data_IF_962273549877
#
_entry.id   IF_962273549877
#
_cell.length_a   1.000
_cell.length_b   1.000
_cell.length_c   1.000
_cell.angle_alpha   90.00
_cell.angle_beta   90.00
_cell.angle_gamma   90.00
#
_symmetry.space_group_name_H-M   'P 1'
#
loop_
_entity.id
_entity.type
_entity.pdbx_description
1 polymer ?
#
# COMPACT_ATOMS: atom_id res chain seq x y z
N UNK A 1 -2.44 7.10 -21.98
CA UNK A 1 -1.51 6.65 -22.06
C UNK A 1 -0.68 8.20 -21.66
N UNK A 2 0.65 8.30 -20.84
CA UNK A 2 1.17 9.07 -20.74
C UNK A 2 1.40 10.48 -21.55
N UNK A 3 0.33 11.65 -21.01
CA UNK A 3 0.88 12.81 -21.78
C UNK A 3 1.12 13.71 -21.60
N UNK A 4 2.27 14.02 -22.63
CA UNK A 4 3.63 15.27 -22.50
C UNK A 4 3.06 16.34 -22.59
N UNK A 5 3.49 17.59 -21.77
CA UNK A 5 3.07 19.03 -21.88
C UNK A 5 3.49 19.59 -23.71
N UNK A 6 4.82 19.21 -24.06
CA UNK A 6 5.30 18.97 -25.37
C UNK A 6 6.11 18.36 -25.84
N UNK A 7 6.07 18.35 -27.34
CA UNK A 7 7.30 17.17 -27.97
C UNK A 7 8.93 16.96 -27.41
N UNK A 8 9.17 18.11 -26.73
CA UNK A 8 10.53 18.53 -26.30
C UNK A 8 10.66 17.21 -25.10
N UNK A 9 9.76 17.46 -24.14
CA UNK A 9 9.99 16.53 -23.14
C UNK A 9 9.64 15.38 -23.33
N UNK A 10 9.02 15.04 -24.40
CA UNK A 10 8.18 13.70 -24.83
C UNK A 10 10.02 13.10 -24.88
N UNK A 11 10.69 14.07 -26.08
CA UNK A 11 12.38 13.34 -26.35
C UNK A 11 13.08 12.73 -25.49
N UNK A 12 12.82 14.23 -24.54
CA UNK A 12 13.96 13.57 -23.00
C UNK A 12 13.75 12.54 -22.69
N UNK A 13 12.60 11.98 -22.16
CA UNK A 13 12.10 10.72 -21.55
C UNK A 13 12.24 9.34 -22.32
N UNK A 14 12.16 9.84 -23.77
CA UNK A 14 12.38 8.70 -25.01
C UNK A 14 13.15 7.10 -24.72
N UNK A 15 14.33 7.61 -24.66
CA UNK A 15 14.80 6.44 -23.84
C UNK A 15 14.46 5.51 -22.81
N UNK A 16 13.54 6.28 -21.99
CA UNK A 16 12.66 5.47 -20.95
C UNK A 16 11.46 4.38 -21.08
N UNK A 17 10.81 5.66 -22.27
CA UNK A 17 9.35 4.72 -22.75
C UNK A 17 9.48 4.01 -24.06
N UNK A 18 10.37 4.34 -24.63
CA UNK A 18 10.61 3.94 -26.05
C UNK A 18 10.04 2.25 -26.48
N UNK A 19 10.62 1.46 -25.39
CA UNK A 19 10.70 -0.07 -25.72
C UNK A 19 9.05 -0.33 -25.23
N UNK A 20 8.54 0.14 -24.13
CA UNK A 20 7.24 -0.14 -23.94
C UNK A 20 6.33 0.80 -24.88
N UNK A 21 6.28 1.53 -25.44
CA UNK A 21 5.60 2.21 -26.30
C UNK A 21 5.20 1.18 -27.92
N UNK A 22 7.03 0.72 -28.07
CA UNK A 22 6.74 -0.13 -29.10
C UNK A 22 5.59 -1.26 -28.91
N UNK A 23 6.06 -1.59 -27.88
CA UNK A 23 5.20 -3.06 -27.11
C UNK A 23 3.83 -2.68 -27.65
N UNK A 24 3.23 -2.08 -26.86
CA UNK A 24 2.31 -1.05 -26.92
C UNK A 24 1.56 -1.09 -28.56
N UNK A 25 2.19 -0.17 -29.21
CA UNK A 25 2.05 -0.13 -30.67
C UNK A 25 1.23 -1.55 -31.12
N UNK A 26 2.87 -2.67 -31.36
CA UNK A 26 2.24 -3.88 -31.55
C UNK A 26 1.25 -4.85 -30.84
N UNK A 27 1.04 -4.81 -30.01
CA UNK A 27 -0.26 -5.27 -29.44
C UNK A 27 -1.42 -4.86 -30.38
N UNK A 28 -1.93 -3.67 -30.17
CA UNK A 28 -2.65 -2.96 -30.84
C UNK A 28 -2.99 -3.01 -31.94
N UNK A 29 -2.08 -3.75 -32.72
CA UNK A 29 -1.98 -3.46 -34.18
C UNK A 29 -2.11 -4.70 -34.46
N UNK A 30 -1.78 -5.82 -33.71
CA UNK A 30 -2.00 -7.30 -33.80
C UNK A 30 -3.21 -7.89 -33.30
N UNK A 31 -3.56 -7.12 -32.48
CA UNK A 31 -4.65 -7.44 -31.40
C UNK A 31 -5.91 -6.75 -32.33
N UNK A 32 -7.04 -7.80 -32.88
CA UNK A 32 -7.75 -7.13 -33.85
C UNK A 32 -9.13 -6.54 -31.95
N UNK A 33 -8.54 -6.80 -30.93
CA UNK A 33 -9.09 -6.08 -29.90
C UNK A 33 -8.83 -4.80 -30.05
N UNK A 34 -10.25 -4.00 -30.40
CA UNK A 34 -10.32 -2.27 -30.32
C UNK A 34 -9.94 -1.82 -28.81
N UNK A 35 -9.08 -1.97 -27.98
CA UNK A 35 -8.88 -1.89 -26.92
C UNK A 35 -9.44 -0.22 -26.80
N UNK A 36 -9.38 0.61 -27.98
CA UNK A 36 -9.37 2.04 -27.73
C UNK A 36 -10.70 2.45 -28.46
N UNK A 37 -11.19 1.63 -29.21
CA UNK A 37 -12.66 2.19 -29.81
C UNK A 37 -14.10 1.54 -29.01
N UNK A 38 -14.08 1.04 -27.60
CA UNK A 38 -15.10 0.49 -26.91
C UNK A 38 -16.38 1.25 -27.16
N UNK A 39 -17.46 1.36 -27.84
CA UNK A 39 -18.29 1.94 -27.96
C UNK A 39 -19.43 1.33 -26.82
N UNK A 40 -19.07 2.15 -25.85
CA UNK A 40 -20.58 2.29 -24.35
C UNK A 40 -21.07 1.31 -23.93
N UNK A 41 -21.37 1.15 -22.51
CA UNK A 41 -22.09 -0.44 -21.75
C UNK A 41 -21.20 -1.30 -21.30
N UNK A 42 -20.28 -1.29 -21.15
CA UNK A 42 -19.28 -2.21 -20.48
C UNK A 42 -19.04 -1.99 -19.24
N UNK A 43 -19.67 -3.23 -18.22
CA UNK A 43 -19.16 -2.92 -16.99
C UNK A 43 -17.78 -2.76 -16.52
N UNK A 44 -18.04 -2.60 -15.28
CA UNK A 44 -16.51 -2.25 -14.25
C UNK A 44 -15.63 -3.07 -14.56
N UNK A 45 -16.48 -4.89 -13.85
CA UNK A 45 -15.77 -5.67 -14.13
C UNK A 45 -14.96 -6.48 -15.53
N UNK A 46 -15.68 -6.84 -16.64
CA UNK A 46 -14.85 -6.26 -18.25
C UNK A 46 -13.96 -5.58 -18.32
N UNK A 47 -14.22 -4.14 -17.87
CA UNK A 47 -13.16 -3.35 -18.25
C UNK A 47 -11.99 -3.37 -17.85
N UNK A 48 -11.58 -3.71 -16.31
CA UNK A 48 -10.82 -4.02 -15.39
C UNK A 48 -10.02 -5.30 -15.98
N UNK A 49 -10.99 -6.14 -16.38
CA UNK A 49 -10.10 -7.72 -16.92
C UNK A 49 -9.89 -7.11 -18.37
N UNK A 50 -10.49 -6.51 -19.14
CA UNK A 50 -9.48 -5.72 -20.31
C UNK A 50 -8.19 -5.30 -19.80
N UNK A 51 -8.25 -4.23 -18.99
CA UNK A 51 -7.31 -3.35 -18.79
C UNK A 51 -6.08 -4.34 -18.27
N UNK A 52 -5.96 -5.73 -17.87
CA UNK A 52 -5.36 -6.32 -17.08
C UNK A 52 -4.78 -7.17 -18.26
N UNK A 53 -5.63 -7.74 -18.82
CA UNK A 53 -5.00 -8.52 -19.92
C UNK A 53 -4.19 -7.76 -20.73
N UNK A 54 -4.53 -6.32 -21.09
CA UNK A 54 -3.83 -6.00 -22.26
C UNK A 54 -2.54 -5.48 -21.18
N UNK A 55 -2.27 -5.31 -20.10
CA UNK A 55 -1.23 -5.10 -19.52
C UNK A 55 0.03 -6.44 -19.89
N UNK A 56 -0.52 -7.73 -19.68
CA UNK A 56 0.19 -9.31 -19.79
C UNK A 56 0.37 -8.86 -21.28
N UNK A 57 -0.56 -8.79 -22.39
CA UNK A 57 0.10 -9.10 -23.65
C UNK A 57 1.23 -7.87 -23.81
N UNK A 58 1.22 -6.94 -23.29
CA UNK A 58 2.50 -5.93 -23.35
C UNK A 58 3.47 -6.44 -22.82
N UNK A 59 3.28 -6.90 -21.20
CA UNK A 59 4.31 -7.51 -20.85
C UNK A 59 5.09 -8.83 -21.48
N UNK A 60 4.58 -9.61 -21.91
CA UNK A 60 4.79 -10.90 -22.42
C UNK A 60 5.88 -10.36 -24.43
N UNK A 61 4.94 -9.27 -24.67
CA UNK A 61 5.58 -8.54 -25.91
C UNK A 61 6.65 -8.04 -25.85
N UNK A 62 6.93 -7.10 -24.78
CA UNK A 62 8.17 -6.63 -24.38
C UNK A 62 9.21 -7.56 -23.64
N UNK A 63 8.75 -8.98 -23.02
CA UNK A 63 10.27 -9.72 -22.50
C UNK A 63 10.53 -9.70 -21.26
N UNK A 64 9.97 -8.96 -20.44
CA UNK A 64 10.05 -8.55 -19.23
C UNK A 64 9.30 -8.28 -18.41
N UNK A 65 9.45 -8.20 -16.96
CA UNK A 65 8.19 -7.54 -15.67
C UNK A 65 8.08 -5.72 -16.16
N UNK A 66 6.88 -5.21 -15.84
CA UNK A 66 6.93 -4.31 -16.39
C UNK A 66 7.31 -3.51 -14.99
N UNK A 67 7.81 -2.60 -15.37
CA UNK A 67 8.20 -1.64 -14.12
C UNK A 67 7.29 -0.77 -13.40
N UNK A 68 7.16 -0.43 -12.16
CA UNK A 68 6.02 -0.27 -11.42
C UNK A 68 5.21 1.16 -12.36
N UNK A 69 5.98 2.01 -12.38
CA UNK A 69 5.56 3.05 -13.17
C UNK A 69 4.50 2.93 -14.46
N UNK A 70 5.13 1.26 -15.50
CA UNK A 70 4.47 1.32 -16.22
C UNK A 70 3.20 0.32 -15.75
N UNK A 71 3.24 -0.62 -15.13
CA UNK A 71 1.71 -0.82 -14.43
C UNK A 71 0.72 -0.07 -14.47
N UNK A 72 0.99 1.26 -13.78
CA UNK A 72 0.14 2.54 -13.12
C UNK A 72 -0.07 3.01 -14.79
N UNK A 73 0.56 3.01 -15.49
CA UNK A 73 -0.51 3.46 -16.99
C UNK A 73 -1.22 2.80 -17.46
N UNK A 74 -1.55 0.83 -17.17
CA UNK A 74 -2.81 0.06 -17.45
C UNK A 74 -3.96 0.49 -16.41
N UNK A 75 -3.37 0.36 -14.86
CA UNK A 75 -3.91 0.61 -14.16
C UNK A 75 -4.39 1.46 -14.25
N UNK A 76 -4.47 2.62 -14.15
CA UNK A 76 -4.88 4.33 -13.98
C UNK A 76 -5.47 4.87 -15.23
N UNK A 77 -5.64 4.15 -16.10
CA UNK A 77 -5.87 4.95 -17.42
C UNK A 77 -6.89 5.69 -17.81
N UNK A 78 -6.56 6.92 -18.68
CA UNK A 78 -7.23 8.28 -18.50
C UNK A 78 -8.45 7.62 -19.16
N UNK A 79 -9.70 7.60 -18.55
CA UNK A 79 -10.94 7.32 -19.06
C UNK A 79 -12.50 8.13 -18.13
N UNK A 80 -13.60 7.98 -18.66
CA UNK A 80 -14.67 8.79 -18.41
C UNK A 80 -15.03 7.55 -16.97
N UNK A 81 -14.88 7.72 -16.00
CA UNK A 81 -15.71 6.97 -14.87
C UNK A 81 -16.55 6.39 -15.16
N UNK A 82 -17.66 6.82 -15.84
CA UNK A 82 -18.98 6.32 -16.06
C UNK A 82 -19.17 5.49 -17.09
N UNK A 83 -18.76 5.93 -18.15
CA UNK A 83 -19.13 5.60 -19.72
C UNK A 83 -17.43 4.78 -20.43
N UNK A 84 -16.49 4.85 -19.71
CA UNK A 84 -14.86 4.01 -20.06
C UNK A 84 -14.55 4.92 -21.28
N UNK A 85 -15.22 5.85 -21.74
CA UNK A 85 -14.45 6.70 -22.91
C UNK A 85 -13.39 7.07 -22.84
N UNK A 86 -12.38 7.07 -23.82
CA UNK A 86 -10.86 6.92 -23.74
C UNK A 86 -10.50 8.48 -24.32
N UNK A 87 -11.38 8.86 -25.29
CA UNK A 87 -11.09 9.80 -26.47
C UNK A 87 -10.57 11.37 -25.32
N UNK A 88 -9.17 11.49 -25.31
CA UNK A 88 -8.70 12.65 -24.57
C UNK A 88 -9.37 13.90 -25.45
N UNK A 89 -10.52 14.12 -26.15
CA UNK A 89 -10.89 15.80 -27.04
C UNK A 89 -11.86 15.78 -26.19
N UNK A 90 -12.79 14.60 -26.10
CA UNK A 90 -14.12 15.46 -25.22
C UNK A 90 -14.41 14.38 -23.85
N UNK A 91 -13.18 13.86 -23.01
CA UNK A 91 -12.88 13.97 -21.55
C UNK A 91 -12.20 15.10 -21.05
N UNK A 92 -13.50 15.52 -19.96
CA UNK A 92 -12.77 16.67 -19.53
C UNK A 92 -12.55 16.60 -17.65
N UNK A 93 -12.08 17.08 -17.23
CA UNK A 93 -11.34 16.77 -15.66
C UNK A 93 -12.57 17.49 -15.01
N UNK A 94 -13.10 16.08 -13.62
CA UNK A 94 -14.14 16.52 -12.72
C UNK A 94 -13.03 17.80 -12.04
N UNK A 95 -14.13 18.93 -12.06
CA UNK A 95 -13.81 20.10 -11.08
C UNK A 95 -13.89 20.04 -9.79
N UNK A 96 -14.59 18.53 -9.12
CA UNK A 96 -14.57 18.33 -8.04
C UNK A 96 -13.72 17.40 -7.29
N UNK A 97 -13.28 16.24 -8.54
CA UNK A 97 -12.42 15.57 -8.38
C UNK A 97 -10.97 15.65 -7.30
N UNK A 98 -10.59 15.42 -6.01
CA UNK A 98 -9.63 14.82 -5.62
C UNK A 98 -7.91 14.31 -6.13
N UNK A 99 -8.41 13.68 -7.56
CA UNK A 99 -7.36 12.86 -8.13
C UNK A 99 -6.18 13.52 -9.22
N UNK A 100 -6.38 14.79 -9.38
CA UNK A 100 -4.97 15.70 -9.95
C UNK A 100 -4.10 15.76 -9.54
N UNK A 101 -3.40 14.79 -9.36
CA UNK A 101 -1.86 14.91 -9.29
C UNK A 101 -1.53 14.64 -7.52
N UNK A 102 -1.40 12.85 -7.01
CA UNK A 102 -0.85 12.98 -5.86
C UNK A 102 -0.27 11.66 -6.12
N UNK A 103 1.23 11.61 -6.18
CA UNK A 103 1.88 10.35 -6.30
C UNK A 103 2.12 9.69 -5.23
N UNK A 104 2.43 8.21 -4.63
CA UNK A 104 2.13 7.27 -3.68
C UNK A 104 3.62 7.23 -3.46
N UNK A 105 4.18 8.58 -3.46
CA UNK A 105 5.59 8.47 -2.14
C UNK A 105 5.11 8.33 -1.16
N UNK A 106 5.93 7.31 -0.22
CA UNK A 106 5.20 7.62 1.38
C UNK A 106 5.85 8.45 1.80
N UNK A 107 4.98 9.72 2.02
CA UNK A 107 5.65 10.91 3.02
C UNK A 107 6.94 10.86 4.00
N UNK A 108 7.47 10.44 3.53
CA UNK A 108 9.16 10.88 4.19
C UNK A 108 9.23 12.08 4.58
N UNK A 109 8.25 13.32 3.83
CA UNK A 109 7.79 14.60 4.78
C UNK A 109 7.22 14.61 5.89
N UNK A 110 6.39 13.79 5.98
CA UNK A 110 5.15 13.20 7.28
C UNK A 110 6.44 12.51 8.74
N UNK A 111 7.51 12.64 8.32
CA UNK A 111 8.23 11.59 9.40
C UNK A 111 8.63 12.97 10.27
N UNK A 112 9.08 14.34 10.17
CA UNK A 112 9.13 15.42 11.43
C UNK A 112 8.16 15.16 11.98
N UNK A 113 6.74 14.99 11.88
CA UNK A 113 5.29 15.11 12.71
C UNK A 113 5.41 14.43 13.73
N UNK A 114 6.46 13.19 13.67
CA UNK A 114 6.25 12.15 14.67
C UNK A 114 7.09 12.19 16.26
N UNK A 115 7.55 13.92 15.89
CA UNK A 115 7.94 14.42 17.45
C UNK A 115 7.49 14.56 18.02
N UNK A 116 5.84 15.15 17.42
CA UNK A 116 4.78 15.25 18.04
C UNK A 116 3.89 14.59 19.33
N UNK A 117 4.66 13.05 19.49
CA UNK A 117 4.32 11.79 20.10
C UNK A 117 5.03 12.43 21.48
N UNK A 118 5.87 12.59 21.40
CA UNK A 118 7.32 13.26 22.56
C UNK A 118 6.51 14.56 23.26
N UNK A 119 5.64 15.23 22.62
CA UNK A 119 5.08 16.45 23.21
C UNK A 119 3.71 15.83 23.99
N UNK A 120 3.10 15.04 23.00
CA UNK A 120 1.91 14.14 23.69
C UNK A 120 1.69 13.09 24.92
N UNK A 121 2.76 13.00 24.91
CA UNK A 121 3.23 11.83 25.89
C UNK A 121 4.54 12.76 26.71
N UNK A 122 4.48 13.37 27.62
CA UNK A 122 5.63 14.60 27.73
C UNK A 122 6.26 13.01 28.69
N UNK A 123 5.50 12.00 29.42
CA UNK A 123 6.88 10.94 30.12
C UNK A 123 7.47 10.39 29.34
N UNK A 124 7.50 10.18 28.08
CA UNK A 124 8.35 9.03 27.39
C UNK A 124 9.52 10.06 26.70
N UNK A 125 10.62 9.49 27.33
CA UNK A 125 11.75 10.39 26.74
C UNK A 125 12.53 9.79 25.59
N UNK A 126 12.37 8.54 25.45
CA UNK A 126 12.66 8.13 23.67
C UNK A 126 11.99 7.03 23.18
N UNK A 127 11.64 7.76 22.00
CA UNK A 127 10.60 6.40 20.68
C UNK A 127 12.19 6.10 19.81
N UNK A 128 11.64 4.90 19.59
CA UNK A 128 12.04 4.00 18.76
C UNK A 128 11.28 3.34 17.71
N UNK A 129 11.37 3.93 16.56
CA UNK A 129 9.99 2.96 15.48
C UNK A 129 11.40 2.09 14.49
N UNK A 130 10.39 1.14 14.80
CA UNK A 130 11.18 -0.01 13.40
C UNK A 130 10.07 -0.48 12.86
N UNK A 131 10.60 -0.01 11.26
CA UNK A 131 9.73 -0.24 10.55
C UNK A 131 10.69 -1.36 9.52
N UNK A 132 9.85 -2.55 9.84
CA UNK A 132 10.24 -3.73 9.05
C UNK A 132 9.05 -4.25 7.90
N UNK A 133 9.60 -4.35 7.18
CA UNK A 133 9.02 -5.42 5.49
C UNK A 133 10.35 -5.85 4.80
N UNK A 134 9.82 -6.65 3.71
CA UNK A 134 10.84 -7.41 2.47
C UNK A 134 10.82 -6.14 1.74
N UNK A 135 9.93 -5.17 1.25
CA UNK A 135 9.97 -4.09 0.43
C UNK A 135 10.39 -2.75 0.72
N UNK A 136 10.93 -3.13 2.01
CA UNK A 136 12.14 -1.62 2.56
C UNK A 136 13.02 -1.52 1.84
N UNK A 137 13.72 -0.29 1.99
CA UNK A 137 15.49 -0.25 1.90
C UNK A 137 16.08 0.00 3.47
N UNK A 138 17.16 -0.96 3.78
CA UNK A 138 17.67 -0.71 4.89
C UNK A 138 18.15 0.65 5.37
N UNK A 139 17.58 0.90 6.89
CA UNK A 139 18.46 2.57 6.90
C UNK A 139 17.81 2.70 8.51
N UNK A 140 18.44 3.80 8.46
CA UNK A 140 17.99 4.52 9.96
C UNK A 140 18.25 5.74 10.15
N UNK A 141 17.17 6.64 10.75
CA UNK A 141 17.30 8.09 10.78
C UNK A 141 17.27 8.55 12.19
N UNK A 142 18.12 9.45 12.56
CA UNK A 142 17.75 10.32 13.81
C UNK A 142 16.98 11.69 13.20
N UNK A 143 16.29 11.48 13.96
CA UNK A 143 15.32 13.00 14.27
C UNK A 143 15.86 14.62 15.16
N UNK A 144 15.89 14.96 14.06
CA UNK A 144 16.38 16.50 14.55
C UNK A 144 15.34 17.11 15.22
N UNK A 145 15.42 17.07 16.78
CA UNK A 145 14.45 17.21 17.63
C UNK A 145 14.19 18.96 17.93
N UNK A 146 13.14 19.08 18.32
CA UNK A 146 13.15 20.55 18.41
C UNK A 146 13.75 21.41 19.82
N UNK A 147 14.23 22.22 20.02
CA UNK A 147 15.13 22.74 21.37
C UNK A 147 14.38 22.26 22.84
N UNK A 148 13.15 22.06 22.85
CA UNK A 148 12.64 21.61 24.00
C UNK A 148 12.77 20.44 24.14
N UNK A 149 12.50 19.36 23.02
CA UNK A 149 12.89 17.79 23.49
C UNK A 149 14.62 17.79 23.72
N UNK A 150 14.98 18.66 22.92
CA UNK A 150 16.72 18.31 23.00
C UNK A 150 17.56 18.61 24.63
N UNK A 151 16.29 20.29 24.98
CA UNK A 151 16.51 20.55 26.60
C UNK A 151 16.40 19.39 27.38
N UNK A 152 15.20 18.74 27.13
CA UNK A 152 15.05 17.57 28.14
C UNK A 152 15.31 16.26 27.79
N UNK A 153 16.46 16.12 26.95
CA UNK A 153 17.20 14.66 27.02
C UNK A 153 16.39 13.78 26.09
N UNK A 154 15.41 13.90 25.38
CA UNK A 154 14.54 13.23 24.67
C UNK A 154 15.37 12.61 23.44
N UNK A 155 14.80 11.24 22.47
CA UNK A 155 15.65 11.05 21.66
C UNK A 155 14.26 10.19 20.44
N UNK A 156 14.56 10.39 19.69
CA UNK A 156 13.89 9.75 18.71
C UNK A 156 14.41 9.27 17.27
N UNK A 157 14.03 7.80 17.39
CA UNK A 157 15.62 6.92 16.09
C UNK A 157 13.75 6.70 15.40
N UNK A 158 14.12 6.45 13.89
CA UNK A 158 13.61 5.53 12.78
C UNK A 158 14.55 4.81 12.53
N UNK A 159 14.08 3.10 12.48
CA UNK A 159 15.64 2.16 11.78
C UNK A 159 14.04 1.30 11.05
N UNK A 160 14.73 1.00 9.71
CA UNK A 160 14.00 0.43 8.86
C UNK A 160 15.08 -1.04 8.19
N UNK A 161 14.00 -2.22 8.25
CA UNK A 161 14.78 -3.25 8.00
C UNK A 161 13.99 -4.02 6.83
N UNK A 162 14.47 -4.66 5.52
CA UNK A 162 14.22 -5.23 4.74
C UNK A 162 14.22 -6.76 4.93
N UNK A 163 13.32 -6.92 6.04
CA UNK A 163 13.57 -8.78 6.22
C UNK A 163 11.72 -8.91 6.61
N UNK A 164 11.38 -9.72 6.59
CA UNK A 164 10.41 -10.45 7.54
C UNK A 164 10.43 -10.04 8.89
N UNK A 165 9.52 -9.91 9.51
CA UNK A 165 8.64 -9.53 11.38
C UNK A 165 9.51 -11.19 11.91
N UNK A 166 9.63 -12.06 11.69
CA UNK A 166 9.81 -13.43 12.02
C UNK A 166 12.05 -13.82 12.16
N UNK A 167 12.33 -13.12 11.21
CA UNK A 167 13.80 -12.88 10.93
C UNK A 167 14.58 -11.79 11.46
N UNK A 168 13.40 -10.56 11.93
CA UNK A 168 13.73 -9.60 12.40
C UNK A 168 14.27 -9.89 14.14
N UNK A 169 12.70 -10.55 14.49
CA UNK A 169 12.74 -11.18 16.03
C UNK A 169 13.95 -12.19 16.17
N UNK A 170 14.63 -12.72 15.78
CA UNK A 170 15.87 -13.69 15.42
C UNK A 170 16.95 -13.30 15.12
N UNK A 171 17.28 -11.99 14.74
CA UNK A 171 18.16 -11.17 14.54
C UNK A 171 19.27 -9.96 15.38
N UNK A 172 20.36 -9.77 15.88
CA UNK A 172 20.65 -8.88 16.84
C UNK A 172 20.43 -7.71 16.47
N UNK A 173 19.56 -7.48 15.86
CA UNK A 173 18.85 -5.78 15.74
C UNK A 173 17.50 -5.80 16.57
N UNK A 174 17.28 -7.20 16.83
CA UNK A 174 16.39 -7.37 17.59
C UNK A 174 15.96 -6.03 18.96
N UNK A 175 14.24 -5.57 18.73
CA UNK A 175 14.55 -4.86 20.18
C UNK A 175 13.10 -5.36 20.48
N UNK A 176 12.76 -5.62 21.77
CA UNK A 176 11.32 -5.97 22.22
C UNK A 176 10.28 -4.77 22.08
N UNK A 177 9.26 -4.78 21.18
CA UNK A 177 8.37 -3.62 21.40
C UNK A 177 7.33 -3.57 22.44
N UNK A 178 6.98 -2.57 22.42
CA UNK A 178 6.15 -1.92 23.28
C UNK A 178 4.37 -2.29 22.91
N UNK A 179 4.40 -2.35 21.17
CA UNK A 179 3.34 -2.76 20.78
C UNK A 179 3.66 -2.61 19.30
N UNK A 180 3.16 -3.69 18.83
CA UNK A 180 3.58 -3.57 17.56
C UNK A 180 2.14 -3.00 16.14
N UNK A 181 2.14 -2.17 14.97
CA UNK A 181 1.13 -1.88 14.36
C UNK A 181 1.38 -2.47 12.88
N UNK A 182 0.61 -3.36 12.66
CA UNK A 182 0.08 -3.68 11.06
C UNK A 182 -0.55 -2.79 10.00
N UNK A 183 -0.42 -1.98 9.35
CA UNK A 183 -1.45 -0.69 8.41
C UNK A 183 -2.02 -2.02 7.28
N UNK A 184 -2.77 -2.24 7.34
CA UNK A 184 -3.68 -2.71 6.59
C UNK A 184 -3.13 -3.94 5.58
N UNK A 185 -2.73 -4.86 6.93
CA UNK A 185 -2.07 -5.69 6.56
C UNK A 185 -1.99 -6.80 5.45
N UNK A 186 -3.67 -6.91 5.05
CA UNK A 186 -3.71 -7.98 4.34
C UNK A 186 -3.98 -9.53 4.51
N UNK A 187 -3.48 -9.87 5.92
CA UNK A 187 -3.51 -11.34 6.29
C UNK A 187 -4.57 -12.40 5.60
N UNK A 188 -5.40 -11.66 5.44
CA UNK A 188 -6.29 -12.36 5.32
C UNK A 188 -6.68 -12.81 3.34
N UNK A 189 -5.62 -12.27 2.71
CA UNK A 189 -5.61 -12.19 1.60
C UNK A 189 -4.99 -13.36 1.06
N UNK A 190 -4.41 -14.26 1.69
CA UNK A 190 -3.94 -15.53 1.52
C UNK A 190 -4.86 -16.43 1.34
N UNK A 191 -5.05 -17.22 0.85
CA UNK A 191 -6.15 -18.27 0.67
C UNK A 191 -5.51 -19.58 0.74
N UNK A 192 -4.37 -19.44 0.32
CA UNK A 192 -3.73 -21.02 0.82
C UNK A 192 -3.09 -21.21 1.73
N UNK A 193 -3.89 -21.88 2.74
CA UNK A 193 -3.53 -21.94 4.41
C UNK A 193 -2.01 -23.02 4.50
N UNK A 194 -1.93 -23.60 3.33
CA UNK A 194 -0.73 -25.01 3.64
C UNK A 194 0.61 -24.64 2.31
N UNK A 195 0.80 -23.21 1.73
CA UNK A 195 1.55 -23.07 1.25
C UNK A 195 2.52 -22.20 1.97
N UNK A 196 3.91 -23.16 1.49
CA UNK A 196 4.80 -22.56 2.27
C UNK A 196 5.16 -21.51 2.57
N UNK A 197 4.91 -20.66 1.50
CA UNK A 197 4.74 -19.56 1.08
C UNK A 197 3.85 -17.86 2.15
N UNK A 198 3.50 -18.89 2.80
CA UNK A 198 2.50 -18.18 3.84
C UNK A 198 3.42 -17.32 5.13
N UNK A 199 4.13 -16.36 4.75
CA UNK A 199 4.69 -15.65 5.70
C UNK A 199 4.15 -15.01 7.03
N UNK A 200 2.88 -14.85 6.75
CA UNK A 200 2.01 -14.35 7.89
C UNK A 200 1.78 -15.28 9.26
N UNK A 201 1.81 -16.67 8.87
CA UNK A 201 1.59 -17.86 9.75
C UNK A 201 2.76 -17.64 10.51
N UNK A 202 3.83 -17.92 10.24
CA UNK A 202 5.35 -17.86 11.30
C UNK A 202 5.18 -16.04 12.10
N UNK A 203 5.21 -15.17 11.01
CA UNK A 203 5.15 -14.09 11.71
C UNK A 203 4.29 -13.40 12.97
N UNK A 204 3.13 -14.15 12.56
CA UNK A 204 1.80 -13.89 13.25
C UNK A 204 1.72 -14.80 15.02
N UNK A 205 2.78 -15.97 14.61
CA UNK A 205 3.10 -16.62 15.77
C UNK A 205 4.41 -16.45 17.01
N UNK A 206 5.21 -15.25 15.87
CA UNK A 206 6.39 -14.94 16.35
C UNK A 206 5.98 -13.49 17.12
N UNK A 207 4.89 -12.46 16.76
CA UNK A 207 4.34 -11.37 17.37
C UNK A 207 3.36 -11.85 18.36
N UNK A 208 2.83 -12.98 18.50
CA UNK A 208 1.88 -13.76 19.75
C UNK A 208 3.19 -13.68 20.88
N UNK A 209 4.30 -14.52 20.59
CA UNK A 209 5.98 -14.56 21.40
C UNK A 209 6.04 -13.37 22.06
N UNK A 210 5.58 -11.73 21.83
CA UNK A 210 6.48 -10.46 22.16
C UNK A 210 5.48 -9.94 23.33
N UNK A 211 4.30 -10.48 23.29
CA UNK A 211 3.42 -10.44 24.87
C UNK A 211 3.27 -8.91 24.70
N UNK A 212 2.67 -8.64 23.24
CA UNK A 212 2.63 -6.45 23.62
C UNK A 212 1.33 -6.25 22.80
N UNK A 213 0.47 -5.36 23.01
CA UNK A 213 -0.45 -5.42 22.09
C UNK A 213 -0.14 -4.88 20.43
N UNK A 214 -1.25 -5.59 20.02
CA UNK A 214 -1.49 -5.32 18.50
C UNK A 214 -2.20 -4.76 17.95
N UNK A 215 -1.62 -3.80 16.93
CA UNK A 215 -2.85 -2.91 16.54
C UNK A 215 -2.55 -3.37 15.07
N UNK A 216 -3.67 -3.45 14.22
CA UNK A 216 -4.31 -3.59 12.74
C UNK A 216 -5.13 -2.91 12.03
N UNK A 217 -4.95 -2.05 11.32
CA UNK A 217 -6.36 -1.28 10.58
C UNK A 217 -6.65 -2.20 9.22
N UNK A 218 -7.50 -1.97 8.28
CA UNK A 218 -7.86 -2.12 7.23
C UNK A 218 -8.25 -1.55 6.76
N UNK A 219 -9.10 -1.35 5.18
CA UNK A 219 -9.59 -0.53 4.02
C UNK A 219 -11.36 -1.02 4.89
N UNK A 220 -11.79 -1.73 4.65
CA UNK A 220 -13.22 -1.81 5.21
C UNK A 220 -13.32 -2.78 6.36
N UNK A 221 -15.00 -2.74 6.75
CA UNK A 221 -15.20 -3.69 7.86
C UNK A 221 -15.33 -4.73 7.34
N UNK A 222 -15.37 -5.46 6.35
CA UNK A 222 -15.33 -6.67 6.00
C UNK A 222 -14.15 -7.41 5.48
N UNK A 223 -13.09 -6.54 5.21
CA UNK A 223 -11.57 -7.01 5.75
C UNK A 223 -11.03 -7.05 7.24
N UNK A 224 -11.51 -5.98 7.79
CA UNK A 224 -10.92 -6.43 9.28
C UNK A 224 -11.85 -7.49 10.08
N UNK A 225 -13.18 -7.98 9.73
CA UNK A 225 -13.58 -9.32 10.44
C UNK A 225 -12.39 -10.25 9.46
N UNK A 226 -12.22 -10.46 8.65
CA UNK A 226 -11.92 -11.52 7.62
C UNK A 226 -10.39 -11.74 8.46
N UNK A 227 -9.43 -10.56 8.86
CA UNK A 227 -7.89 -10.32 9.34
C UNK A 227 -8.41 -10.79 10.87
N UNK A 228 -9.55 -10.30 11.93
CA UNK A 228 -9.71 -11.27 13.07
C UNK A 228 -9.94 -12.58 12.89
N UNK A 229 -10.93 -12.97 11.68
CA UNK A 229 -11.25 -14.44 11.79
C UNK A 229 -9.64 -15.77 11.28
N UNK A 230 -8.86 -15.03 10.66
CA UNK A 230 -8.03 -15.37 10.25
C UNK A 230 -6.43 -15.38 11.07
N UNK A 231 -6.86 -14.42 11.86
CA UNK A 231 -5.82 -14.40 12.93
C UNK A 231 -5.99 -15.40 13.98
N UNK A 232 -7.24 -15.82 14.38
CA UNK A 232 -7.86 -16.93 15.55
C UNK A 232 -7.51 -18.08 14.72
N UNK A 233 -7.67 -18.52 13.20
CA UNK A 233 -7.04 -19.93 12.82
C UNK A 233 -5.50 -20.02 13.07
N UNK A 234 -4.89 -18.74 12.25
CA UNK A 234 -3.65 -19.14 12.56
C UNK A 234 -3.02 -19.32 13.61
N UNK A 235 -3.46 -18.41 15.10
CA UNK A 235 -3.03 -18.82 16.29
C UNK A 235 -3.61 -20.36 16.58
N UNK A 236 -4.31 -21.01 16.71
CA UNK A 236 -5.29 -22.09 16.85
C UNK A 236 -6.35 -21.55 18.08
N UNK A 237 -6.27 -20.05 18.35
CA UNK A 237 -7.12 -19.86 19.66
C UNK A 237 -7.95 -18.82 19.48
N UNK A 238 -9.05 -18.40 20.37
CA UNK A 238 -10.23 -17.14 19.95
C UNK A 238 -9.68 -16.32 20.87
N UNK A 239 -8.65 -15.52 19.95
CA UNK A 239 -8.41 -13.91 20.69
C UNK A 239 -9.59 -13.19 20.44
N UNK A 240 -9.86 -12.50 21.49
CA UNK A 240 -11.20 -11.51 21.46
C UNK A 240 -10.05 -9.92 21.94
N UNK A 241 -10.40 -9.39 20.66
CA UNK A 241 -10.18 -7.94 20.22
C UNK A 241 -10.54 -7.04 21.38
N UNK A 242 -9.96 -5.87 22.16
CA UNK A 242 -10.09 -4.83 22.82
C UNK A 242 -11.29 -3.96 22.19
N UNK A 243 -10.39 -3.65 20.84
CA UNK A 243 -11.16 -2.44 20.20
C UNK A 243 -11.36 -3.30 18.74
N UNK A 244 -12.74 -2.83 18.17
CA UNK A 244 -12.92 -2.94 16.84
C UNK A 244 -13.94 -2.20 16.07
N UNK A 245 -13.60 -1.23 15.56
CA UNK A 245 -14.28 -0.07 15.44
C UNK A 245 -13.67 0.21 13.91
N UNK A 246 -14.75 1.36 13.48
CA UNK A 246 -14.07 2.73 12.20
C UNK A 246 -13.36 3.58 13.13
N UNK A 247 -11.86 3.73 12.35
CA UNK A 247 -11.11 4.68 12.98
C UNK A 247 -11.12 6.01 13.02
N UNK A 248 -11.11 6.80 13.55
CA UNK A 248 -11.73 8.25 14.05
C UNK A 248 -10.24 9.37 13.40
N UNK A 249 -9.16 7.98 13.22
CA UNK A 249 -7.77 8.83 12.65
C UNK A 249 -7.52 8.46 10.74
N UNK A 250 -8.60 7.97 10.24
CA UNK A 250 -8.04 7.22 9.28
C UNK A 250 -8.03 8.05 8.08
N UNK A 251 -7.39 8.02 7.17
CA UNK A 251 -6.94 8.82 5.90
C UNK A 251 -8.30 10.00 5.11
N UNK A 252 -7.93 10.95 5.04
CA UNK A 252 -9.13 11.51 4.48
C UNK A 252 -9.10 11.49 3.00
N UNK A 253 -7.53 10.74 2.97
CA UNK A 253 -7.37 10.95 1.30
C UNK A 253 -7.84 9.47 0.35
N UNK A 254 -8.61 9.81 -0.78
CA UNK A 254 -9.12 8.94 -1.32
C UNK A 254 -7.85 8.23 -2.07
N UNK A 255 -8.05 6.99 -2.29
CA UNK A 255 -7.58 6.24 -3.46
C UNK A 255 -8.58 6.06 -4.43
N UNK A 256 -7.81 5.60 -5.79
CA UNK A 256 -8.76 4.87 -6.66
C UNK A 256 -7.70 3.53 -6.53
N UNK A 257 -9.11 2.38 -6.27
CA UNK A 257 -8.95 1.00 -6.69
C UNK A 257 -9.04 0.42 -7.88
N UNK A 258 -8.30 -0.08 -8.41
CA UNK A 258 -7.47 -0.56 -9.86
C UNK A 258 -8.73 -1.70 -10.35
N UNK A 259 -8.72 -2.44 -9.21
CA UNK A 259 -9.82 -4.21 -9.52
C UNK A 259 -11.49 -3.93 -9.30
N UNK A 260 -11.76 -2.58 -8.24
CA UNK A 260 -12.71 -2.37 -8.52
C UNK A 260 -13.48 -0.86 -9.17
N UNK A 261 -12.25 -0.11 -9.86
CA UNK A 261 -12.64 1.19 -10.02
C UNK A 261 -13.21 2.46 -8.85
N UNK A 262 -13.49 1.76 -7.93
CA UNK A 262 -13.86 2.40 -7.11
C UNK A 262 -13.25 3.15 -6.02
N UNK A 263 -13.46 4.05 -4.55
CA UNK A 263 -12.58 4.69 -4.14
C UNK A 263 -12.59 4.23 -2.93
N UNK A 264 -11.41 4.25 -2.33
CA UNK A 264 -10.95 3.22 -0.60
C UNK A 264 -10.52 4.59 -0.12
N UNK A 265 -10.18 4.58 1.40
CA UNK A 265 -9.10 5.17 2.17
C UNK A 265 -8.53 4.09 2.86
N UNK A 266 -6.86 4.56 3.04
CA UNK A 266 -6.09 4.45 4.20
C UNK A 266 -6.61 3.67 5.56
N UNK A 267 -6.47 3.28 6.39
CA UNK A 267 -7.03 3.03 7.65
C UNK A 267 -8.39 3.12 8.54
N UNK A 268 -9.58 3.09 7.22
CA UNK A 268 -10.62 2.97 7.63
C UNK A 268 -10.92 2.10 9.04
N UNK A 269 -10.79 1.01 9.20
CA UNK A 269 -10.79 0.36 10.53
C UNK A 269 -9.95 -0.29 11.25
N UNK A 270 -9.77 0.03 12.45
CA UNK A 270 -9.26 -0.67 13.54
C UNK A 270 -9.73 -1.59 14.49
N UNK A 271 -8.19 -2.63 14.80
CA UNK A 271 -8.59 -3.65 15.50
C UNK A 271 -7.35 -3.26 16.17
N UNK A 272 -8.06 -3.86 17.66
CA UNK A 272 -6.59 -3.63 18.79
C UNK A 272 -6.61 -5.15 19.33
N UNK A 273 -5.60 -5.73 19.96
CA UNK A 273 -5.81 -6.68 20.96
C UNK A 273 -4.30 -6.73 22.16
N UNK A 274 -4.85 -5.93 23.03
CA UNK A 274 -4.20 -6.23 24.67
C UNK A 274 -2.60 -7.33 24.32
N UNK A 275 -3.12 -8.23 23.75
CA UNK A 275 -2.18 -9.30 24.11
C UNK A 275 -2.84 -10.69 22.72
N UNK A 276 -2.09 -11.17 22.21
CA UNK A 276 -2.18 -11.87 21.29
C UNK A 276 -2.06 -13.23 21.94
N UNK A 277 -1.58 -13.67 23.42
CA UNK A 277 -1.21 -15.25 24.15
C UNK A 277 -2.75 -14.83 24.86
N UNK A 278 -3.54 -15.88 25.31
CA UNK A 278 -4.62 -16.21 26.16
C UNK A 278 -3.64 -16.90 26.99
N UNK A 279 -3.69 -16.40 27.99
CA UNK A 279 -3.23 -17.06 29.96
C UNK A 279 -3.75 -18.10 29.85
#
# INVERSE_FOLDING_TARGET
MISYCCKEHQKIHWSQHKDLCKAIYSVLKDSKIDFLNIKQDINTETWVQMKMNFMLLVAIKIGRKLEHYEEQMFKFLRSCIVCHDQNIKVLEDCPNCPNNSFSNVIDTEGIEIWEILLHWLPNITIIKICLIGPELSIGSMLMNLCKNCQYNNKQFSIQVYDMLYENYAKSDFYTKPNFIIGYNAGIHECEDFKSVNYTWRQSLKIIAKQNCPLILTSYTLSEAKKEQIRLNEILNNCIKCSYFEQNPFSSLRPYRDFETEGIYYQNQYIIMYKNLNTL
#
